data_IF_876252505540
#
_entry.id   IF_876252505540
#
_cell.length_a   1.000
_cell.length_b   1.000
_cell.length_c   1.000
_cell.angle_alpha   90.00
_cell.angle_beta   90.00
_cell.angle_gamma   90.00
#
_symmetry.space_group_name_H-M   'P 1'
#
loop_
_entity.id
_entity.type
_entity.pdbx_description
1 polymer ?
#
# COMPACT_ATOMS: atom_id res chain seq x y z
N UNK A 1 6.12 19.29 13.92
CA UNK A 1 4.60 19.28 13.07
C UNK A 1 3.38 19.38 13.71
N UNK A 2 2.87 18.81 15.12
CA UNK A 2 2.09 19.01 15.90
C UNK A 2 1.63 20.38 16.33
N UNK A 3 2.82 20.65 17.12
CA UNK A 3 3.20 22.53 17.98
C UNK A 3 2.61 23.43 16.90
N UNK A 4 3.45 22.89 15.62
CA UNK A 4 2.76 23.98 14.45
C UNK A 4 1.35 24.12 14.20
N UNK A 5 0.77 22.78 14.18
CA UNK A 5 -0.51 22.76 13.73
C UNK A 5 -1.37 23.14 14.86
N UNK A 6 -1.29 22.64 16.71
CA UNK A 6 -1.90 23.51 17.46
C UNK A 6 -1.59 24.86 17.47
N UNK A 7 -0.38 25.66 17.62
CA UNK A 7 -0.33 27.25 17.59
C UNK A 7 -0.75 28.07 16.67
N UNK A 8 -1.41 27.34 15.50
CA UNK A 8 -1.61 28.00 14.50
C UNK A 8 -3.16 27.43 13.77
N UNK A 9 -3.75 27.05 14.55
CA UNK A 9 -4.96 26.35 13.98
C UNK A 9 -5.78 27.22 13.35
N UNK A 10 -6.36 28.23 13.80
CA UNK A 10 -7.08 29.43 13.20
C UNK A 10 -6.02 29.91 12.10
N UNK A 11 -5.03 29.93 11.89
CA UNK A 11 -4.09 30.91 10.46
C UNK A 11 -3.69 29.63 9.80
N UNK A 12 -4.29 29.28 8.51
CA UNK A 12 -3.73 28.27 7.77
C UNK A 12 -2.72 28.39 6.95
N UNK A 13 -2.41 29.80 6.93
CA UNK A 13 -1.35 30.67 5.85
C UNK A 13 -0.07 30.29 6.68
N UNK A 14 0.10 30.84 7.83
CA UNK A 14 0.95 30.41 9.06
C UNK A 14 1.36 29.20 9.74
N UNK A 15 0.35 28.38 9.38
CA UNK A 15 0.72 27.00 9.41
C UNK A 15 1.50 26.54 8.33
N UNK A 16 0.71 26.66 7.21
CA UNK A 16 1.98 26.23 6.19
C UNK A 16 3.18 26.38 6.03
N UNK A 17 3.41 27.89 6.09
CA UNK A 17 4.39 28.76 5.85
C UNK A 17 5.79 27.58 7.24
N UNK A 18 5.06 27.54 8.15
CA UNK A 18 6.01 27.57 9.19
C UNK A 18 6.28 25.72 9.14
N UNK A 19 5.29 25.31 8.39
CA UNK A 19 5.28 23.52 8.27
C UNK A 19 6.84 23.22 7.44
N UNK A 20 6.58 24.58 5.67
CA UNK A 20 7.45 24.56 4.55
C UNK A 20 8.86 24.88 5.43
N UNK A 21 9.10 25.86 6.37
CA UNK A 21 10.40 26.49 7.58
C UNK A 21 11.05 25.11 8.14
N UNK A 22 9.89 23.86 8.38
CA UNK A 22 10.73 23.12 9.48
C UNK A 22 11.14 21.94 8.33
N UNK A 23 10.39 22.16 7.43
CA UNK A 23 10.90 21.05 6.32
C UNK A 23 12.39 21.63 5.65
N UNK A 24 12.56 22.34 5.26
CA UNK A 24 13.68 23.13 4.78
C UNK A 24 14.78 23.20 5.96
N UNK A 25 14.56 23.59 7.12
CA UNK A 25 15.93 23.17 8.40
C UNK A 25 15.84 21.43 8.38
N UNK A 26 15.35 20.84 8.11
CA UNK A 26 15.56 19.33 8.70
C UNK A 26 15.87 18.59 7.11
N UNK A 27 16.18 19.63 5.75
CA UNK A 27 16.12 19.08 4.55
C UNK A 27 15.39 18.03 4.43
N UNK A 28 13.84 17.87 4.38
CA UNK A 28 12.99 17.14 3.97
C UNK A 28 12.31 17.76 3.54
N UNK A 29 11.83 16.91 1.97
CA UNK A 29 11.11 17.13 1.27
C UNK A 29 9.64 16.50 1.29
N UNK A 30 8.65 16.93 1.15
CA UNK A 30 7.23 17.01 1.30
C UNK A 30 7.02 15.87 0.15
N UNK A 31 7.73 16.58 -1.52
CA UNK A 31 7.43 15.88 -2.24
C UNK A 31 8.39 14.63 -2.73
N UNK A 32 9.08 14.02 -1.88
CA UNK A 32 9.89 12.83 -1.96
C UNK A 32 9.09 11.83 -1.86
N UNK A 33 7.62 11.96 -1.51
CA UNK A 33 6.59 10.72 -1.54
C UNK A 33 6.20 10.55 -2.93
N UNK A 34 6.23 11.53 -3.83
CA UNK A 34 6.25 11.34 -5.34
C UNK A 34 6.82 10.85 -6.40
N UNK A 35 8.07 10.65 -5.81
CA UNK A 35 9.34 9.87 -5.93
C UNK A 35 8.68 8.83 -6.95
N UNK A 36 9.08 8.49 -5.70
CA UNK A 36 8.90 6.45 -6.54
C UNK A 36 7.69 6.31 -8.07
N UNK A 37 6.76 7.40 -7.86
CA UNK A 37 5.87 7.21 -8.91
C UNK A 37 6.36 7.86 -10.00
N UNK A 38 6.33 8.96 -10.13
CA UNK A 38 7.41 9.36 -11.72
C UNK A 38 8.34 8.60 -11.82
N UNK A 39 9.64 8.17 -10.58
CA UNK A 39 10.63 7.08 -11.39
C UNK A 39 9.96 5.72 -11.85
N UNK A 40 8.88 5.63 -11.33
CA UNK A 40 7.98 4.04 -12.27
C UNK A 40 6.84 4.40 -13.29
N UNK A 41 6.87 5.88 -14.05
CA UNK A 41 5.74 6.13 -15.33
C UNK A 41 6.34 5.47 -16.27
N UNK A 42 7.77 5.55 -17.00
CA UNK A 42 8.44 5.47 -17.92
C UNK A 42 8.20 3.70 -18.08
N UNK A 43 8.62 3.04 -17.04
CA UNK A 43 8.07 1.36 -17.03
C UNK A 43 6.87 1.09 -17.84
N UNK A 44 6.03 1.66 -16.57
CA UNK A 44 4.64 2.02 -16.84
C UNK A 44 4.05 1.85 -18.14
N UNK A 45 4.53 3.13 -18.68
CA UNK A 45 3.94 3.95 -20.20
C UNK A 45 4.83 2.74 -21.31
N UNK A 46 5.58 2.23 -21.17
CA UNK A 46 5.92 1.55 -21.97
C UNK A 46 5.77 -0.03 -22.13
N UNK A 47 5.61 -0.44 -21.22
CA UNK A 47 4.17 -1.82 -21.19
C UNK A 47 3.05 -1.69 -21.70
N UNK A 48 2.49 -0.50 -21.38
CA UNK A 48 0.57 -0.18 -21.56
C UNK A 48 0.64 -0.02 -23.34
N UNK A 49 2.17 0.62 -23.45
CA UNK A 49 1.72 0.88 -24.82
C UNK A 49 2.18 -0.20 -25.70
N UNK A 50 2.74 -1.12 -25.33
CA UNK A 50 3.08 -1.88 -25.86
C UNK A 50 1.80 -3.34 -25.73
N UNK A 51 1.86 -3.42 -24.77
CA UNK A 51 0.28 -4.40 -24.48
C UNK A 51 -0.87 -3.91 -24.85
N UNK A 52 -1.41 -2.52 -25.34
CA UNK A 52 -2.42 -1.70 -25.80
C UNK A 52 -2.35 -2.16 -27.15
N UNK A 53 -1.34 -1.93 -27.63
CA UNK A 53 -0.81 -2.01 -29.17
C UNK A 53 -0.67 -3.39 -29.47
N UNK A 54 -1.20 -4.69 -28.77
CA UNK A 54 -1.24 -5.87 -29.31
C UNK A 54 -2.96 -6.26 -29.56
N UNK A 55 -3.45 -5.51 -28.31
CA UNK A 55 -4.73 -5.87 -28.29
C UNK A 55 -5.73 -4.56 -29.64
N UNK A 56 -5.12 -3.67 -30.13
CA UNK A 56 -5.28 -2.64 -31.31
C UNK A 56 -4.80 -2.99 -32.59
N UNK A 57 -3.91 -4.29 -32.88
CA UNK A 57 -3.28 -4.93 -33.54
C UNK A 57 -2.20 -3.47 -34.78
N UNK A 58 -1.51 -3.18 -33.28
CA UNK A 58 -0.35 -1.86 -33.90
C UNK A 58 1.12 -2.46 -33.32
N UNK A 59 1.64 -2.36 -34.26
CA UNK A 59 2.99 -2.73 -33.83
C UNK A 59 4.09 -2.18 -33.30
N UNK A 60 4.76 -2.49 -32.17
CA UNK A 60 5.63 -1.55 -31.62
C UNK A 60 6.93 -2.45 -31.05
N UNK A 61 7.89 -1.59 -31.71
CA UNK A 61 9.73 -2.31 -31.16
C UNK A 61 9.55 -3.67 -32.21
N UNK A 62 9.76 -4.63 -31.02
CA UNK A 62 10.16 -6.13 -31.99
C UNK A 62 8.64 -6.64 -31.83
N UNK A 63 7.33 -6.45 -31.36
CA UNK A 63 6.40 -6.65 -31.72
C UNK A 63 5.61 -6.46 -32.90
N UNK A 64 5.63 -7.05 -33.78
CA UNK A 64 5.11 -6.83 -35.15
C UNK A 64 4.89 -8.52 -36.21
N UNK A 65 3.91 -8.53 -37.24
CA UNK A 65 4.42 -9.68 -37.98
C UNK A 65 4.19 -10.62 -37.10
N UNK A 66 4.61 -11.63 -37.26
CA UNK A 66 4.40 -13.05 -36.45
C UNK A 66 4.45 -13.30 -35.16
N UNK A 67 5.16 -12.02 -34.78
CA UNK A 67 5.08 -12.36 -33.55
C UNK A 67 4.13 -11.53 -31.77
N UNK A 68 3.58 -10.15 -33.19
CA UNK A 68 2.52 -9.68 -32.69
C UNK A 68 1.34 -10.65 -32.94
N UNK A 69 0.76 -11.49 -33.73
CA UNK A 69 -0.54 -12.14 -34.03
C UNK A 69 0.32 -13.10 -32.80
N UNK A 70 0.90 -13.28 -32.44
CA UNK A 70 1.39 -14.96 -31.47
C UNK A 70 0.90 -14.28 -29.87
N UNK A 71 1.79 -13.24 -30.01
CA UNK A 71 0.87 -12.35 -28.81
C UNK A 71 -0.44 -11.76 -28.58
N UNK A 72 -0.82 -11.82 -29.48
CA UNK A 72 -2.27 -11.48 -29.76
C UNK A 72 -3.24 -12.66 -29.15
N UNK A 73 -2.83 -13.55 -29.89
CA UNK A 73 -3.45 -14.73 -29.52
C UNK A 73 -3.05 -15.90 -27.56
N UNK A 74 -2.26 -14.98 -27.01
CA UNK A 74 -1.63 -15.56 -25.99
C UNK A 74 -2.78 -15.46 -24.99
N UNK A 75 -2.77 -16.98 -24.54
CA UNK A 75 -4.18 -16.77 -23.01
C UNK A 75 -3.50 -16.73 -21.97
N UNK A 76 -4.41 -16.42 -21.46
CA UNK A 76 -4.17 -16.48 -19.90
C UNK A 76 -5.86 -16.98 -18.66
N UNK A 77 -5.51 -17.99 -18.63
CA UNK A 77 -6.66 -18.42 -17.90
C UNK A 77 -7.86 -18.90 -18.94
N UNK A 78 -7.28 -19.48 -20.17
CA UNK A 78 -8.31 -19.24 -21.49
C UNK A 78 -8.58 -18.03 -22.26
N UNK A 79 -8.22 -16.97 -21.53
CA UNK A 79 -9.08 -15.45 -22.52
C UNK A 79 -7.94 -15.01 -22.65
N UNK A 80 -7.79 -14.33 -24.28
CA UNK A 80 -6.72 -14.27 -25.18
C UNK A 80 -6.20 -12.51 -24.06
N UNK A 81 -5.26 -12.21 -24.21
CA UNK A 81 -4.44 -11.11 -23.77
C UNK A 81 -5.20 -9.46 -24.34
N UNK A 82 -4.99 -9.41 -25.76
CA UNK A 82 -5.75 -8.65 -26.46
C UNK A 82 -7.02 -8.28 -26.28
N UNK A 83 -7.69 -9.21 -25.74
CA UNK A 83 -8.83 -8.51 -25.79
C UNK A 83 -9.34 -8.24 -24.60
N UNK A 84 -10.91 -7.00 -24.50
CA UNK A 84 -11.19 -6.51 -23.60
C UNK A 84 -12.66 -6.99 -23.11
N UNK A 85 -12.81 -6.61 -21.82
CA UNK A 85 -14.56 -6.84 -21.02
C UNK A 85 -15.59 -6.58 -22.65
N UNK A 86 -15.48 -5.15 -22.41
CA UNK A 86 -16.39 -4.90 -23.10
C UNK A 86 -16.41 -5.25 -24.61
N UNK A 87 -15.35 -5.50 -25.33
CA UNK A 87 -14.93 -5.98 -27.00
C UNK A 87 -15.18 -7.72 -26.93
N UNK A 88 -15.28 -8.85 -26.01
CA UNK A 88 -15.67 -9.93 -26.18
C UNK A 88 -16.76 -10.14 -26.08
N UNK A 89 -17.19 -11.52 -26.64
CA UNK A 89 -18.74 -12.17 -26.42
C UNK A 89 -18.15 -13.47 -25.47
N UNK A 90 -16.56 -13.78 -25.18
CA UNK A 90 -16.13 -14.74 -24.75
C UNK A 90 -16.42 -14.48 -23.11
N UNK A 91 -17.51 -15.64 -22.44
CA UNK A 91 -17.59 -15.70 -21.06
C UNK A 91 -16.47 -16.07 -19.90
N UNK A 92 -14.96 -16.36 -20.84
CA UNK A 92 -13.90 -16.83 -19.96
C UNK A 92 -13.13 -15.44 -20.15
N UNK A 93 -13.57 -14.64 -21.09
CA UNK A 93 -12.83 -13.07 -21.07
C UNK A 93 -13.21 -12.20 -19.88
N UNK A 94 -14.73 -12.62 -20.15
CA UNK A 94 -15.62 -11.83 -18.80
C UNK A 94 -15.40 -12.26 -17.67
N UNK A 95 -15.06 -13.67 -17.34
CA UNK A 95 -14.89 -13.63 -15.88
C UNK A 95 -13.48 -13.39 -15.49
N UNK A 96 -12.31 -14.14 -16.51
CA UNK A 96 -10.95 -13.88 -16.00
C UNK A 96 -10.96 -12.07 -15.66
N UNK A 97 -11.58 -11.42 -16.41
CA UNK A 97 -11.02 -9.45 -16.67
C UNK A 97 -11.97 -9.60 -14.79
N UNK A 98 -13.08 -9.79 -14.45
CA UNK A 98 -13.85 -9.58 -13.50
C UNK A 98 -13.02 -10.00 -11.68
N UNK A 99 -12.10 -11.29 -12.47
CA UNK A 99 -11.34 -11.80 -11.03
C UNK A 99 -10.13 -10.58 -11.13
N UNK A 100 -9.86 -10.20 -12.16
CA UNK A 100 -8.32 -9.54 -12.07
C UNK A 100 -8.49 -8.21 -11.56
N UNK A 101 -9.83 -7.53 -11.34
CA UNK A 101 -10.43 -6.33 -11.73
C UNK A 101 -10.43 -6.90 -10.05
N UNK A 102 -10.85 -6.95 -9.79
CA UNK A 102 -11.20 -7.62 -7.87
C UNK A 102 -10.07 -7.79 -7.00
N UNK A 103 -9.37 -8.87 -7.92
CA UNK A 103 -7.87 -8.79 -7.48
C UNK A 103 -6.82 -7.79 -7.21
N UNK A 104 -6.84 -7.09 -8.29
CA UNK A 104 -6.83 -5.64 -8.07
C UNK A 104 -6.97 -4.67 -7.39
N UNK A 105 -8.60 -4.31 -6.94
CA UNK A 105 -9.40 -4.00 -6.48
C UNK A 105 -8.86 -4.12 -4.47
N UNK A 106 -8.94 -5.50 -4.33
CA UNK A 106 -8.42 -5.84 -3.35
C UNK A 106 -6.82 -5.96 -2.56
N UNK A 107 -6.12 -6.36 -3.37
CA UNK A 107 -4.84 -5.77 -3.43
C UNK A 107 -4.68 -4.14 -2.99
N UNK A 108 -4.94 -3.27 -3.90
CA UNK A 108 -4.68 -1.81 -3.77
C UNK A 108 -5.21 -1.46 -2.28
N UNK A 109 -6.31 -2.06 -2.26
CA UNK A 109 -7.37 -1.49 -0.46
C UNK A 109 -6.64 -2.00 0.39
N UNK A 110 -5.90 -3.17 0.01
CA UNK A 110 -5.45 -3.83 1.35
C UNK A 110 -3.91 -3.29 1.71
N UNK A 111 -3.26 -3.08 0.35
CA UNK A 111 -2.30 -1.98 0.37
C UNK A 111 -2.23 -0.48 1.17
N UNK A 112 -3.40 0.32 0.45
CA UNK A 112 -3.46 1.70 1.16
C UNK A 112 -4.17 1.53 2.69
N UNK A 113 -4.72 0.50 3.58
CA UNK A 113 -5.26 0.24 4.57
C UNK A 113 -4.09 -0.42 5.51
N UNK A 114 -2.89 -0.78 4.78
CA UNK A 114 -2.18 -1.57 5.66
C UNK A 114 -0.56 -0.52 6.07
N UNK A 115 -0.85 0.61 4.90
CA UNK A 115 -0.48 1.82 4.92
C UNK A 115 -0.55 2.75 6.33
N UNK A 116 -2.26 2.81 5.89
CA UNK A 116 -2.70 3.83 6.96
C UNK A 116 -3.00 3.50 8.29
N UNK A 117 -3.14 2.20 8.88
CA UNK A 117 -3.16 1.75 9.99
C UNK A 117 -1.67 1.34 10.69
N UNK A 118 -0.77 0.49 9.51
CA UNK A 118 0.38 0.25 10.53
C UNK A 118 1.90 1.08 10.06
N UNK A 119 1.62 2.12 8.73
CA UNK A 119 2.97 2.94 8.64
C UNK A 119 3.26 3.99 8.60
N UNK A 120 1.44 4.66 9.66
CA UNK A 120 1.96 6.09 9.44
C UNK A 120 1.37 6.12 11.49
N UNK A 121 2.31 7.03 11.57
CA UNK A 121 2.39 7.45 12.65
C UNK A 121 0.83 7.70 13.60
N UNK A 122 0.44 7.61 14.74
CA UNK A 122 -0.48 7.78 15.69
C UNK A 122 -0.74 9.54 15.64
N UNK A 123 -1.57 10.58 14.30
CA UNK A 123 -1.52 11.90 14.44
C UNK A 123 -2.55 11.83 14.84
N UNK A 124 -3.11 13.20 16.08
CA UNK A 124 -4.38 13.49 15.53
C UNK A 124 -5.13 13.66 15.18
N UNK A 125 -6.48 13.57 14.68
CA UNK A 125 -7.53 13.70 13.95
C UNK A 125 -7.95 14.64 13.15
N UNK A 126 -7.10 16.01 13.48
CA UNK A 126 -8.14 17.28 13.53
C UNK A 126 -7.79 18.34 12.51
N UNK A 127 -6.62 17.63 11.30
CA UNK A 127 -6.21 18.80 10.07
C UNK A 127 -5.66 17.68 9.23
N UNK A 128 -5.42 16.84 9.15
CA UNK A 128 -4.09 15.94 8.20
C UNK A 128 -4.42 16.13 7.04
N UNK A 129 -4.24 16.90 6.30
CA UNK A 129 -4.50 16.77 4.64
C UNK A 129 -3.80 15.46 3.87
N UNK A 130 -2.68 14.88 4.65
CA UNK A 130 -2.05 13.54 4.16
C UNK A 130 -3.61 12.66 4.62
N UNK A 131 -3.62 12.75 5.33
CA UNK A 131 -4.66 11.51 5.72
C UNK A 131 -5.92 11.27 4.86
N UNK A 132 -6.59 12.31 4.38
CA UNK A 132 -7.66 12.35 3.48
C UNK A 132 -7.29 12.46 2.31
N UNK A 133 -6.32 12.93 1.74
CA UNK A 133 -5.86 12.02 0.68
C UNK A 133 -5.80 10.46 0.72
N UNK A 134 -5.28 10.13 1.84
CA UNK A 134 -4.62 8.43 1.73
C UNK A 134 -6.27 7.79 1.99
N UNK A 135 -6.89 8.46 2.45
CA UNK A 135 -8.62 7.69 2.70
C UNK A 135 -9.26 7.77 1.25
N UNK A 136 -9.44 9.44 0.38
CA UNK A 136 -10.11 9.89 -0.75
C UNK A 136 -9.22 8.45 -1.61
N UNK A 137 -8.33 8.28 -1.62
CA UNK A 137 -7.00 7.16 -2.56
C UNK A 137 -7.79 5.69 -2.02
N UNK A 138 -8.20 5.71 -0.78
CA UNK A 138 -8.30 4.17 -0.76
C UNK A 138 -9.91 3.41 -1.01
N UNK A 139 -11.05 4.50 -0.95
CA UNK A 139 -12.46 4.37 -1.33
C UNK A 139 -12.41 4.69 -3.25
N UNK A 140 -11.85 5.63 -3.60
CA UNK A 140 -11.56 6.39 -4.94
C UNK A 140 -11.03 5.29 -5.89
N UNK A 141 -9.76 4.79 -5.80
CA UNK A 141 -9.21 3.71 -6.37
C UNK A 141 -9.74 2.61 -6.87
N UNK A 142 -10.43 1.82 -5.76
CA UNK A 142 -11.62 0.69 -6.31
C UNK A 142 -12.63 0.73 -7.53
N UNK A 143 -13.56 1.64 -7.24
CA UNK A 143 -14.31 2.32 -7.91
C UNK A 143 -14.02 2.63 -9.23
N UNK A 144 -12.50 3.20 -9.69
CA UNK A 144 -12.00 4.07 -10.55
C UNK A 144 -11.92 2.19 -11.34
N UNK A 145 -11.22 1.41 -10.83
CA UNK A 145 -10.99 0.18 -11.21
C UNK A 145 -12.03 -0.62 -11.43
N UNK A 146 -12.86 -0.42 -11.02
CA UNK A 146 -13.96 -1.00 -11.52
C UNK A 146 -15.01 -0.34 -13.02
N UNK A 147 -14.73 0.59 -12.85
CA UNK A 147 -15.51 1.39 -14.19
C UNK A 147 -14.38 1.55 -14.98
N UNK A 148 -13.09 1.65 -14.89
CA UNK A 148 -11.95 1.74 -16.26
C UNK A 148 -11.10 0.27 -16.80
N UNK A 149 -11.64 -0.73 -15.31
CA UNK A 149 -11.04 -1.87 -15.61
C UNK A 149 -11.53 -2.41 -16.79
N UNK A 150 -12.71 -2.45 -17.30
CA UNK A 150 -13.62 -3.32 -18.43
C UNK A 150 -13.44 -2.71 -19.41
N UNK A 151 -12.66 -1.48 -19.74
CA UNK A 151 -12.17 -1.12 -21.34
C UNK A 151 -10.38 -1.72 -21.81
N UNK A 152 -9.76 -2.18 -20.70
CA UNK A 152 -8.19 -2.45 -20.75
C UNK A 152 -8.46 -3.90 -21.32
N UNK A 153 -7.37 -4.19 -22.64
CA UNK A 153 -7.13 -5.76 -22.41
C UNK A 153 -6.89 -6.14 -21.24
N UNK A 154 -6.79 -7.67 -21.40
CA UNK A 154 -6.83 -8.99 -20.36
C UNK A 154 -5.02 -8.66 -19.79
N UNK A 155 -4.50 -8.39 -20.87
CA UNK A 155 -2.97 -8.42 -20.75
C UNK A 155 -2.25 -6.86 -19.89
N UNK A 156 -3.18 -5.65 -20.25
CA UNK A 156 -3.00 -4.96 -19.18
C UNK A 156 -3.30 -5.03 -18.19
N UNK A 157 -4.87 -5.70 -17.63
CA UNK A 157 -4.89 -6.43 -16.43
C UNK A 157 -4.04 -6.86 -15.49
N UNK A 158 -3.40 -8.24 -16.31
CA UNK A 158 -2.01 -8.70 -15.78
C UNK A 158 -1.29 -8.00 -15.22
N UNK A 159 -0.46 -7.06 -16.29
CA UNK A 159 0.48 -6.91 -15.45
C UNK A 159 0.30 -5.55 -14.28
N UNK A 160 -0.73 -4.92 -14.42
CA UNK A 160 -1.06 -4.08 -13.24
C UNK A 160 -1.62 -5.35 -11.83
N UNK A 161 -2.52 -6.19 -12.25
CA UNK A 161 -2.32 -7.34 -11.23
C UNK A 161 -1.04 -7.90 -10.49
N UNK A 162 -0.63 -8.03 -11.38
CA UNK A 162 1.37 -8.80 -10.89
C UNK A 162 1.78 -7.31 -10.44
N UNK A 163 1.98 -6.14 -10.65
CA UNK A 163 2.22 -4.87 -9.98
C UNK A 163 2.23 -4.75 -8.92
N UNK A 164 0.47 -4.69 -8.54
CA UNK A 164 -0.04 -4.71 -7.31
C UNK A 164 -0.10 -5.57 -6.11
N UNK A 165 0.56 -7.08 -6.31
CA UNK A 165 0.58 -8.21 -5.85
C UNK A 165 1.86 -8.17 -5.48
N UNK A 166 3.09 -7.38 -6.23
CA UNK A 166 4.59 -7.36 -5.87
C UNK A 166 4.47 -6.04 -5.10
N UNK A 167 3.96 -5.15 -5.20
CA UNK A 167 3.83 -3.77 -4.33
C UNK A 167 3.28 -4.18 -2.69
N UNK A 168 2.25 -4.55 -2.95
CA UNK A 168 1.20 -5.63 -1.40
C UNK A 168 2.35 -6.32 -0.54
N UNK A 169 3.54 -7.55 -1.53
CA UNK A 169 4.25 -8.20 -0.51
C UNK A 169 5.38 -7.71 -0.36
N UNK A 170 5.98 -6.57 -1.20
CA UNK A 170 6.84 -5.67 -0.88
C UNK A 170 6.68 -4.93 0.72
N UNK A 171 5.28 -4.11 0.51
CA UNK A 171 4.99 -3.33 0.96
C UNK A 171 4.97 -4.42 2.97
N UNK A 172 4.02 -5.14 2.40
CA UNK A 172 3.80 -6.06 3.81
C UNK A 172 5.20 -6.81 4.19
N UNK A 173 6.24 -7.21 3.70
CA UNK A 173 7.26 -7.35 4.04
C UNK A 173 8.04 -6.15 4.91
N UNK A 174 7.94 -5.24 4.41
CA UNK A 174 8.98 -3.87 4.55
C UNK A 174 8.23 -3.51 6.11
N UNK A 175 7.27 -2.80 5.73
CA UNK A 175 6.24 -2.86 7.11
C UNK A 175 6.94 -4.27 8.18
N UNK A 176 7.18 -4.97 8.24
CA UNK A 176 7.35 -5.79 9.17
C UNK A 176 9.02 -6.18 9.37
N UNK A 177 9.53 -5.72 8.84
CA UNK A 177 10.94 -5.71 8.74
C UNK A 177 11.64 -4.13 9.69
N UNK A 178 11.48 -3.16 8.52
CA UNK A 178 11.66 -1.95 8.93
C UNK A 178 10.69 -0.99 9.26
N UNK A 179 9.91 -1.13 9.94
CA UNK A 179 8.47 -0.30 10.19
C UNK A 179 9.21 1.27 10.59
N UNK A 180 8.33 2.23 9.98
CA UNK A 180 8.39 3.66 10.08
C UNK A 180 8.69 4.10 12.10
N UNK A 181 9.53 4.98 12.23
CA UNK A 181 9.61 5.06 13.85
C UNK A 181 8.13 5.81 13.94
N UNK A 182 8.02 5.49 14.81
CA UNK A 182 6.26 6.30 15.70
C UNK A 182 4.97 5.26 15.27
N UNK A 183 5.14 4.54 14.13
CA UNK A 183 4.26 3.68 13.90
C UNK A 183 3.34 3.05 14.90
N UNK A 184 2.61 2.24 14.79
CA UNK A 184 2.07 1.19 16.02
C UNK A 184 3.07 -0.33 15.60
N UNK A 185 3.23 -0.23 13.94
CA UNK A 185 4.05 -1.52 13.74
C UNK A 185 5.64 -1.47 14.73
N UNK A 186 5.81 -0.27 14.42
CA UNK A 186 7.62 -0.27 14.99
C UNK A 186 7.46 -0.55 16.59
N UNK A 187 5.91 0.23 17.57
CA UNK A 187 5.48 -0.24 18.91
C UNK A 187 5.33 -1.34 18.74
N UNK A 188 4.86 -2.34 17.88
CA UNK A 188 4.69 -3.75 18.20
C UNK A 188 6.13 -4.40 18.22
N UNK A 189 7.27 -3.90 17.40
CA UNK A 189 8.30 -4.87 16.96
C UNK A 189 9.15 -4.08 18.37
N UNK A 190 9.21 -3.08 19.15
CA UNK A 190 10.07 -2.62 20.16
C UNK A 190 9.00 -3.74 21.32
N UNK A 191 7.97 -3.69 21.58
CA UNK A 191 7.67 -4.96 22.42
C UNK A 191 8.06 -5.94 22.30
N UNK A 192 8.00 -6.77 21.08
CA UNK A 192 8.53 -8.10 21.03
C UNK A 192 10.24 -8.05 21.05
N UNK A 193 10.49 -7.35 20.74
CA UNK A 193 12.48 -7.39 21.46
C UNK A 193 12.93 -6.87 22.66
N UNK A 194 11.95 -5.99 23.56
CA UNK A 194 11.68 -6.10 25.24
C UNK A 194 11.39 -7.38 25.61
N UNK A 195 10.47 -7.46 25.14
CA UNK A 195 9.79 -9.26 25.73
C UNK A 195 10.97 -10.45 25.14
N UNK A 196 12.04 -10.17 24.16
CA UNK A 196 12.62 -11.34 24.31
C UNK A 196 13.76 -11.22 24.62
N UNK A 197 14.47 -9.56 25.20
CA UNK A 197 15.48 -9.49 25.85
C UNK A 197 15.19 -10.00 27.65
N UNK A 198 14.05 -10.16 27.52
CA UNK A 198 13.69 -10.32 29.19
C UNK A 198 13.99 -11.87 29.48
N UNK A 199 13.20 -12.13 28.45
CA UNK A 199 13.44 -14.04 28.12
C UNK A 199 15.27 -14.61 28.18
N UNK A 200 15.71 -14.15 27.24
CA UNK A 200 16.78 -14.30 26.75
C UNK A 200 17.53 -13.80 28.73
N UNK A 201 17.68 -12.98 29.62
CA UNK A 201 18.52 -12.70 30.39
C UNK A 201 19.64 -11.38 30.35
N UNK A 202 19.19 -11.03 29.20
CA UNK A 202 20.02 -9.61 28.85
C UNK A 202 19.80 -8.42 28.60
N UNK A 203 19.93 -7.65 29.60
CA UNK A 203 19.85 -6.28 29.78
C UNK A 203 19.92 -5.54 28.43
N UNK A 204 18.88 -4.34 27.88
CA UNK A 204 19.04 -4.16 26.90
C UNK A 204 19.44 -2.79 26.81
N UNK A 205 21.20 -2.35 27.02
CA UNK A 205 21.67 -0.96 26.76
C UNK A 205 21.18 -0.48 25.25
N UNK A 206 20.74 0.94 25.49
CA UNK A 206 20.06 1.75 24.57
C UNK A 206 19.11 2.19 24.43
N UNK A 207 17.88 1.95 25.15
CA UNK A 207 16.78 3.03 25.54
C UNK A 207 16.81 4.46 25.89
N UNK A 208 16.98 5.30 24.81
CA UNK A 208 16.45 6.33 24.96
C UNK A 208 15.47 7.14 26.13
N UNK A 209 15.27 7.44 27.10
CA UNK A 209 14.64 7.90 28.27
C UNK A 209 13.39 7.80 28.01
N UNK A 210 13.00 9.14 26.61
CA UNK A 210 12.42 10.43 26.46
C UNK A 210 11.32 9.67 25.64
N UNK A 211 10.93 8.39 25.45
CA UNK A 211 9.84 7.77 24.60
C UNK A 211 9.25 6.85 25.74
N UNK A 212 9.14 7.28 26.98
CA UNK A 212 8.39 6.71 28.05
C UNK A 212 7.03 7.33 27.74
N UNK A 213 6.09 7.16 26.67
CA UNK A 213 4.69 7.59 26.80
C UNK A 213 3.63 6.70 27.59
N UNK A 214 3.33 6.90 28.34
CA UNK A 214 2.37 6.27 29.50
C UNK A 214 1.81 5.08 29.16
N UNK A 215 2.50 3.92 29.08
CA UNK A 215 1.86 2.55 29.43
C UNK A 215 0.26 2.83 29.92
N UNK A 216 -0.50 2.71 29.01
CA UNK A 216 -1.94 2.96 29.80
C UNK A 216 -2.40 1.80 30.75
N UNK A 217 -2.64 1.34 31.64
CA UNK A 217 -2.87 0.58 33.11
C UNK A 217 -3.85 -0.78 32.26
N UNK A 218 -2.99 -1.91 32.16
CA UNK A 218 -3.80 -3.08 32.01
C UNK A 218 -5.16 -3.03 33.07
N UNK A 219 -5.61 -2.50 32.58
CA UNK A 219 -7.38 -2.99 33.39
C UNK A 219 -7.67 -4.30 32.71
N UNK A 220 -7.57 -5.58 33.52
CA UNK A 220 -8.80 -6.44 33.70
C UNK A 220 -8.35 -8.04 33.02
N UNK A 221 -7.18 -8.20 32.93
CA UNK A 221 -7.25 -10.23 32.63
C UNK A 221 -7.71 -10.96 33.70
N UNK A 222 -8.94 -11.45 33.01
CA UNK A 222 -9.89 -12.11 33.89
C UNK A 222 -8.91 -13.35 34.11
N UNK A 223 -8.57 -13.66 35.61
CA UNK A 223 -8.06 -14.98 35.96
C UNK A 223 -8.61 -15.71 35.68
N UNK A 224 -8.57 -16.97 34.58
CA UNK A 224 -9.33 -17.67 34.92
C UNK A 224 -8.82 -19.40 36.09
N UNK A 225 -9.24 -19.41 37.03
CA UNK A 225 -9.19 -20.56 38.00
C UNK A 225 -8.73 -21.69 37.55
N UNK A 226 -7.07 -22.41 37.72
CA UNK A 226 -6.71 -23.75 37.21
C UNK A 226 -7.49 -24.61 38.00
N UNK A 227 -7.85 -25.92 37.31
CA UNK A 227 -8.69 -26.89 37.70
C UNK A 227 -7.67 -27.95 38.88
N UNK A 228 -8.33 -28.01 39.75
CA UNK A 228 -7.37 -28.51 40.80
C UNK A 228 -7.42 -29.94 40.18
N UNK A 229 -6.33 -31.04 40.46
CA UNK A 229 -6.26 -32.27 39.54
C UNK A 229 -6.25 -32.81 41.01
N UNK A 230 -7.81 -34.26 40.92
CA UNK A 230 -8.24 -35.05 41.53
C UNK A 230 -6.59 -36.02 41.76
N UNK A 231 -6.23 -36.09 43.13
CA UNK A 231 -5.42 -37.48 43.38
C UNK A 231 -6.42 -38.66 43.50
N UNK A 232 -5.64 -39.81 43.22
CA UNK A 232 -6.09 -41.08 43.55
C UNK A 232 -5.88 -41.33 44.62
#
# INVERSE_FOLDING_TARGET
>A
MKEIQKKYKDDRQKQSEEMMKLYKEHKTNPMASCFPILAQAPIFFALFTVLNGIAHNKPHGFLKGDYLTSAAQAKFFGAPISETFLGSDKITVKIVTVLLIAFMSGTTFTTQRQLMVKGMPKMDSSNNMMLQQQKIMLYLFPIIFAISGVNFPVGVLIYWSTTNLWTWGQQFYVIKRNPTPGSPAYEELQRKRAHKAKMDGKEIDGIDPTDSAEAPEVQGQRQQPKKKKKKK
#
